data_IF_460143180052
#
_entry.id   IF_460143180052
#
_cell.length_a   1.000
_cell.length_b   1.000
_cell.length_c   1.000
_cell.angle_alpha   90.00
_cell.angle_beta   90.00
_cell.angle_gamma   90.00
#
_symmetry.space_group_name_H-M   'P 1'
#
loop_
_entity.id
_entity.type
_entity.pdbx_description
1 polymer ?
#
# COMPACT_ATOMS: atom_id res chain seq x y z
N UNK A 1 -4.18 2.27 9.86
CA UNK A 1 -3.69 1.06 11.14
C UNK A 1 -2.36 0.84 10.37
N UNK A 2 -1.12 0.57 11.10
CA UNK A 2 -0.22 -0.51 10.23
C UNK A 2 0.16 -1.49 11.12
N UNK A 3 -0.27 -2.59 10.46
CA UNK A 3 0.26 -3.96 11.64
C UNK A 3 1.16 -4.84 11.16
N UNK A 4 2.36 -5.44 11.52
CA UNK A 4 3.38 -6.10 11.16
C UNK A 4 2.92 -7.47 12.34
N UNK A 5 2.97 -8.61 10.92
CA UNK A 5 2.71 -9.78 10.92
C UNK A 5 4.08 -10.44 11.02
N UNK A 6 4.29 -11.38 12.13
CA UNK A 6 5.55 -12.31 11.92
C UNK A 6 4.87 -13.76 11.90
N UNK A 7 5.93 -14.37 11.38
CA UNK A 7 5.78 -15.78 10.75
C UNK A 7 6.73 -16.26 9.25
N UNK A 8 6.44 -18.01 9.29
CA UNK A 8 6.84 -17.85 8.20
C UNK A 8 6.60 -18.12 6.93
N UNK A 9 5.14 -17.47 7.26
CA UNK A 9 4.36 -17.28 6.12
C UNK A 9 4.63 -16.24 4.79
N UNK A 10 5.90 -15.19 5.11
CA UNK A 10 6.03 -14.73 4.46
C UNK A 10 6.85 -14.64 3.17
N UNK A 11 7.70 -16.53 3.18
CA UNK A 11 8.16 -16.57 2.37
C UNK A 11 6.92 -17.26 1.05
N UNK A 12 5.79 -17.35 1.06
CA UNK A 12 5.18 -17.52 0.44
C UNK A 12 4.79 -16.15 -0.77
N UNK A 13 4.95 -15.09 -0.03
CA UNK A 13 4.81 -14.30 -1.34
C UNK A 13 5.86 -13.92 -2.44
N UNK A 14 5.48 -13.58 -3.62
CA UNK A 14 6.67 -13.93 -4.72
C UNK A 14 6.58 -12.60 -5.22
N UNK A 15 5.77 -11.30 -5.27
CA UNK A 15 5.78 -10.20 -5.58
C UNK A 15 5.07 -9.48 -5.20
N UNK A 16 5.49 -8.06 -4.62
CA UNK A 16 4.84 -6.60 -4.19
C UNK A 16 3.42 -6.51 -4.97
N UNK A 17 2.39 -6.27 -4.91
CA UNK A 17 0.73 -6.40 -4.91
C UNK A 17 0.18 -7.56 -4.83
N UNK A 18 0.98 -8.37 -4.55
CA UNK A 18 -0.06 -9.38 -3.52
C UNK A 18 -0.67 -9.34 -2.09
N UNK A 19 -1.79 -9.77 -1.85
CA UNK A 19 -2.43 -9.58 -0.55
C UNK A 19 -2.24 -10.84 0.45
N UNK A 20 -3.13 -10.38 1.84
CA UNK A 20 -3.68 -11.67 2.35
C UNK A 20 -4.77 -11.30 2.73
N UNK A 21 -5.47 -12.74 3.45
CA UNK A 21 -6.77 -12.73 3.29
C UNK A 21 -6.87 -13.63 4.95
N UNK A 22 -7.20 -12.19 5.98
CA UNK A 22 -7.00 -12.69 7.19
C UNK A 22 -8.46 -13.42 7.99
N UNK A 23 -8.49 -14.06 8.81
CA UNK A 23 -9.65 -14.64 9.65
C UNK A 23 -9.56 -13.65 11.01
N UNK A 24 -10.31 -13.54 11.51
CA UNK A 24 -10.71 -12.12 12.11
C UNK A 24 -10.40 -12.60 13.51
N UNK A 25 -11.37 -13.73 13.39
CA UNK A 25 -11.98 -14.30 14.77
C UNK A 25 -12.53 -15.92 14.55
N UNK A 26 -12.70 -16.96 15.30
CA UNK A 26 -12.89 -18.00 15.68
C UNK A 26 -14.56 -18.08 15.64
N UNK A 27 -15.45 -16.85 15.92
CA UNK A 27 -16.47 -17.01 15.36
C UNK A 27 -17.18 -17.52 14.17
N UNK A 28 -18.98 -17.35 14.60
CA UNK A 28 -19.52 -17.04 12.90
C UNK A 28 -19.52 -15.97 12.63
N UNK A 29 -19.59 -14.72 13.47
CA UNK A 29 -19.68 -13.27 13.52
C UNK A 29 -18.28 -12.21 13.42
N UNK A 30 -17.62 -11.91 12.68
CA UNK A 30 -17.80 -11.94 11.19
C UNK A 30 -17.25 -12.77 10.22
N UNK A 31 -17.89 -13.88 9.56
CA UNK A 31 -17.55 -15.01 8.83
C UNK A 31 -16.60 -14.72 7.86
N UNK A 32 -16.46 -13.68 7.13
CA UNK A 32 -16.00 -13.82 6.18
C UNK A 32 -14.48 -13.51 6.64
N UNK A 33 -13.39 -13.95 5.73
CA UNK A 33 -11.74 -13.37 6.08
C UNK A 33 -11.88 -11.61 5.46
N UNK A 34 -11.12 -10.89 5.85
CA UNK A 34 -10.34 -10.07 5.28
C UNK A 34 -9.69 -9.87 4.52
N UNK A 35 -9.74 -9.44 3.38
CA UNK A 35 -8.63 -9.27 2.30
C UNK A 35 -7.66 -8.21 2.77
N UNK A 36 -6.32 -8.12 2.72
CA UNK A 36 -5.43 -6.74 3.06
C UNK A 36 -4.61 -6.90 2.09
N UNK A 37 -4.08 -5.93 1.61
CA UNK A 37 -2.92 -5.34 0.51
C UNK A 37 -1.83 -5.50 1.34
N UNK A 38 -0.56 -6.48 1.19
CA UNK A 38 0.66 -5.95 1.35
C UNK A 38 1.12 -5.04 1.28
N UNK A 39 2.12 -4.50 2.21
CA UNK A 39 2.81 -3.11 2.15
C UNK A 39 4.11 -2.80 1.82
N UNK A 40 4.54 -4.36 2.44
CA UNK A 40 6.13 -4.26 2.40
C UNK A 40 6.33 -5.71 3.18
N UNK A 41 6.98 -6.48 3.05
CA UNK A 41 7.52 -7.73 3.33
C UNK A 41 8.99 -8.18 3.37
N UNK A 42 9.11 -9.01 4.37
CA UNK A 42 10.78 -9.73 4.12
C UNK A 42 10.60 -11.44 4.68
N UNK A 43 11.62 -11.81 4.62
CA UNK A 43 11.70 -13.43 4.91
C UNK A 43 10.46 -13.62 6.11
N UNK A 44 10.33 -12.85 7.53
CA UNK A 44 9.82 -13.64 8.32
C UNK A 44 8.68 -12.31 8.57
N UNK A 45 8.39 -11.44 8.09
CA UNK A 45 7.50 -10.01 8.13
C UNK A 45 6.89 -9.65 7.06
N UNK A 46 5.08 -9.70 7.34
CA UNK A 46 4.18 -9.10 6.19
C UNK A 46 3.67 -7.81 7.37
N UNK A 47 4.26 -6.09 6.70
CA UNK A 47 3.32 -5.33 7.03
C UNK A 47 2.57 -5.23 6.34
N UNK A 48 1.14 -4.95 6.62
CA UNK A 48 -0.32 -4.15 5.93
C UNK A 48 -0.85 -2.71 6.74
N UNK A 49 -1.50 -2.53 6.11
CA UNK A 49 -1.90 -0.93 6.26
C UNK A 49 -3.56 -0.86 6.78
N UNK A 50 -4.39 -0.93 7.12
CA UNK A 50 -5.61 -0.49 6.96
C UNK A 50 -6.78 0.49 7.83
N UNK A 51 -8.22 0.69 7.19
CA UNK A 51 -8.71 1.56 7.79
C UNK A 51 -9.63 1.02 8.34
N UNK A 52 -10.34 1.04 9.82
CA UNK A 52 -11.08 0.86 10.68
C UNK A 52 -12.79 1.41 9.51
N UNK A 53 -13.39 0.75 8.70
CA UNK A 53 -14.70 0.73 8.26
C UNK A 53 -15.51 -0.40 8.80
N UNK A 54 -15.12 -1.09 9.23
CA UNK A 54 -16.35 -1.97 9.91
C UNK A 54 -16.13 -3.05 11.09
N UNK A 55 -17.15 -4.00 11.40
CA UNK A 55 -16.68 -4.59 12.92
C UNK A 55 -15.27 -5.61 12.65
N UNK A 56 -15.22 -6.05 11.32
CA UNK A 56 -13.89 -7.09 11.45
C UNK A 56 -12.67 -6.21 11.13
N UNK A 57 -12.79 -5.03 11.04
CA UNK A 57 -11.22 -4.33 10.90
C UNK A 57 -10.97 -3.42 12.06
N UNK A 58 -12.36 -2.94 13.28
CA UNK A 58 -12.43 -2.92 14.56
C UNK A 58 -12.17 -3.68 14.98
N UNK A 59 -12.58 -5.35 15.20
CA UNK A 59 -11.61 -6.22 15.90
C UNK A 59 -10.23 -6.82 15.78
N UNK A 60 -9.49 -6.44 14.25
CA UNK A 60 -8.56 -6.55 13.66
C UNK A 60 -7.59 -5.20 14.94
N UNK A 61 -8.17 -3.95 14.78
CA UNK A 61 -7.20 -3.64 15.50
C UNK A 61 -7.33 -3.26 17.03
N UNK A 62 -8.02 -4.00 17.50
CA UNK A 62 -8.00 -4.36 18.58
C UNK A 62 -6.90 -5.66 19.20
N UNK A 63 -6.53 -6.10 18.19
CA UNK A 63 -5.85 -7.56 18.17
C UNK A 63 -4.42 -7.52 19.41
N UNK A 64 -4.40 -7.89 20.43
CA UNK A 64 -3.26 -7.46 21.19
C UNK A 64 -2.14 -8.22 20.03
N UNK A 65 -0.92 -7.47 20.85
CA UNK A 65 0.78 -7.83 20.24
C UNK A 65 0.72 -9.75 20.79
N UNK A 66 1.47 -10.30 19.79
CA UNK A 66 1.40 -11.81 20.25
C UNK A 66 0.70 -12.32 19.99
N UNK A 67 -1.18 -11.78 19.57
CA UNK A 67 -1.71 -12.89 18.77
C UNK A 67 -1.41 -13.63 17.60
N UNK A 68 -2.07 -14.53 17.39
CA UNK A 68 -1.90 -15.88 16.60
C UNK A 68 -3.39 -15.07 15.31
N UNK A 69 -2.76 -15.05 13.93
CA UNK A 69 -3.76 -15.02 13.27
C UNK A 69 -3.84 -16.07 11.75
N UNK A 70 -4.89 -16.22 11.89
CA UNK A 70 -5.42 -17.51 10.63
C UNK A 70 -5.26 -16.49 9.49
N UNK A 71 -4.16 -16.73 8.63
CA UNK A 71 -4.10 -16.07 7.30
C UNK A 71 -3.87 -16.87 5.95
N UNK A 72 -4.56 -16.40 4.83
CA UNK A 72 -4.31 -17.15 3.37
C UNK A 72 -3.03 -16.01 3.15
N UNK A 73 -2.30 -16.85 2.48
CA UNK A 73 -1.10 -16.02 2.10
C UNK A 73 -0.25 -16.16 0.54
N UNK A 74 0.06 -15.12 -0.07
CA UNK A 74 0.90 -15.33 -1.50
C UNK A 74 -0.76 -14.86 -2.16
N UNK A 75 -1.90 -14.25 -2.38
CA UNK A 75 -2.80 -13.94 -2.88
C UNK A 75 -3.01 -13.44 -4.01
N UNK A 76 -3.26 -13.80 -5.02
CA UNK A 76 -3.45 -12.64 -6.44
C UNK A 76 -1.19 -12.77 -6.74
N UNK A 77 -1.87 -12.23 -8.28
CA UNK A 77 -0.63 -12.54 -9.00
C UNK A 77 0.53 -10.81 -9.09
N UNK A 78 0.11 -10.23 -7.96
CA UNK A 78 1.02 -9.14 -7.64
C UNK A 78 1.59 -7.88 -9.18
N UNK A 79 2.44 -6.92 -8.93
CA UNK A 79 2.54 -6.33 -10.32
C UNK A 79 3.79 -6.76 -10.80
N UNK A 80 3.41 -6.08 -12.55
CA UNK A 80 4.56 -7.17 -12.91
C UNK A 80 5.90 -5.75 -13.55
N UNK A 81 6.63 -6.41 -12.69
CA UNK A 81 8.09 -5.11 -13.27
C UNK A 81 8.42 -5.12 -14.64
N UNK A 82 8.68 -3.68 -15.39
CA UNK A 82 9.35 -3.93 -16.47
C UNK A 82 10.37 -2.52 -16.10
N UNK A 83 11.45 -2.17 -17.39
CA UNK A 83 12.24 -1.72 -17.74
C UNK A 83 11.80 -0.38 -17.57
N UNK A 84 12.12 1.06 -17.26
CA UNK A 84 12.40 2.03 -17.94
C UNK A 84 11.97 3.32 -16.47
N UNK A 85 11.55 4.17 -16.31
CA UNK A 85 11.40 5.29 -14.93
C UNK A 85 9.69 4.85 -14.95
N UNK A 86 9.60 4.73 -13.83
CA UNK A 86 8.11 4.03 -13.09
C UNK A 86 7.18 5.17 -12.49
N UNK A 87 6.54 5.65 -13.14
CA UNK A 87 5.24 6.35 -11.89
C UNK A 87 4.57 5.59 -11.11
N UNK A 88 4.69 5.31 -9.95
CA UNK A 88 3.56 5.26 -9.01
C UNK A 88 2.32 6.03 -8.14
N UNK A 89 1.12 5.34 -9.04
CA UNK A 89 0.60 6.07 -8.38
C UNK A 89 -0.38 5.87 -7.10
N UNK A 90 -0.84 6.42 -5.82
CA UNK A 90 -1.23 5.47 -4.96
C UNK A 90 -2.45 6.87 -4.13
N UNK A 91 -3.94 6.54 -4.20
CA UNK A 91 -4.85 6.93 -3.67
C UNK A 91 -5.24 6.32 -2.15
N UNK A 92 -5.36 6.94 -1.38
CA UNK A 92 -5.80 6.79 0.01
C UNK A 92 -5.12 5.15 0.45
N UNK A 93 -5.56 4.25 0.53
CA UNK A 93 -5.24 3.01 1.16
C UNK A 93 -4.78 2.51 -0.22
N UNK A 94 -4.85 3.13 -1.59
CA UNK A 94 -4.35 2.53 -2.41
C UNK A 94 -2.32 2.38 -2.31
N UNK A 95 -2.28 3.44 -1.76
CA UNK A 95 -0.86 3.71 -1.24
C UNK A 95 0.20 2.80 -0.66
N UNK A 96 -0.34 2.09 0.11
CA UNK A 96 0.75 0.99 0.59
C UNK A 96 1.29 0.01 0.04
N UNK A 97 0.15 -0.65 -1.23
CA UNK A 97 0.28 -1.85 -1.65
C UNK A 97 2.01 -1.40 -2.69
N UNK A 98 1.82 -0.13 -3.20
CA UNK A 98 2.62 0.08 -3.90
C UNK A 98 4.17 0.37 -3.07
N UNK A 99 4.18 0.35 -1.99
CA UNK A 99 5.85 0.55 -1.41
C UNK A 99 6.25 -0.37 -1.46
N UNK A 100 6.28 -1.23 -1.31
CA UNK A 100 7.16 -2.95 -1.53
C UNK A 100 7.66 -2.61 -3.27
N UNK A 101 7.02 -1.86 -3.94
CA UNK A 101 7.12 -2.07 -5.43
C UNK A 101 8.24 -1.14 -5.64
N UNK A 102 7.75 0.14 -4.80
CA UNK A 102 9.10 1.38 -5.19
C UNK A 102 9.94 0.89 -4.56
N UNK A 103 10.26 0.20 -3.44
CA UNK A 103 11.46 -0.01 -3.02
C UNK A 103 12.29 -1.30 -3.81
N UNK A 104 11.53 -2.16 -4.70
CA UNK A 104 12.58 -3.00 -5.39
C UNK A 104 12.76 -2.64 -6.36
N UNK A 105 12.27 -1.69 -7.35
CA UNK A 105 11.77 -0.97 -8.41
C UNK A 105 13.56 0.07 -8.01
N UNK A 106 13.65 0.60 -7.22
CA UNK A 106 14.79 1.38 -6.86
C UNK A 106 15.63 0.75 -6.72
N UNK A 107 15.93 -0.37 -6.10
CA UNK A 107 16.77 -1.31 -5.77
C UNK A 107 16.99 -2.11 -6.73
N UNK A 108 16.42 -2.03 -8.38
CA UNK A 108 16.74 -2.63 -9.57
C UNK A 108 17.53 -1.44 -10.45
N UNK A 109 17.57 -0.39 -9.74
CA UNK A 109 18.44 1.23 -10.26
C UNK A 109 17.33 1.49 -11.11
N UNK A 110 16.36 1.79 -11.33
CA UNK A 110 15.01 2.35 -11.92
C UNK A 110 14.43 3.49 -11.07
N UNK A 111 14.65 4.49 -12.15
CA UNK A 111 14.16 5.93 -11.49
C UNK A 111 12.79 5.78 -11.29
N UNK A 112 12.29 6.52 -9.92
CA UNK A 112 10.54 6.10 -8.94
C UNK A 112 10.68 7.05 -9.27
N UNK A 113 9.37 7.60 -9.62
CA UNK A 113 8.56 9.03 -8.98
C UNK A 113 7.17 9.05 -8.80
N UNK A 114 6.65 9.06 -7.81
CA UNK A 114 5.86 8.55 -6.34
C UNK A 114 4.83 10.05 -6.54
N UNK A 115 3.34 9.68 -6.96
CA UNK A 115 2.38 10.52 -6.67
C UNK A 115 1.27 10.04 -5.71
N UNK A 116 1.08 10.57 -4.92
CA UNK A 116 0.26 10.07 -3.63
C UNK A 116 -1.37 10.83 -3.43
N UNK A 117 -2.25 10.94 -3.88
CA UNK A 117 -3.33 11.47 -3.66
C UNK A 117 -4.34 11.10 -1.90
N UNK A 118 -4.83 12.07 -1.79
CA UNK A 118 -5.40 12.04 -0.48
C UNK A 118 -6.95 13.23 -0.47
N UNK A 119 -7.50 12.87 0.48
CA UNK A 119 -8.79 14.31 0.71
C UNK A 119 -8.33 15.54 0.92
N UNK A 120 -7.36 15.26 2.07
CA UNK A 120 -6.87 16.00 2.82
C UNK A 120 -5.25 15.88 3.48
N UNK A 121 -4.97 16.99 4.23
CA UNK A 121 -3.68 16.50 4.71
C UNK A 121 -3.68 15.84 5.49
N UNK A 122 -4.64 15.83 6.72
CA UNK A 122 -4.66 14.80 7.60
C UNK A 122 -4.97 13.28 7.10
N UNK A 123 -5.07 13.20 6.22
CA UNK A 123 -5.18 11.36 5.40
C UNK A 123 -3.76 11.21 5.02
N UNK A 124 -3.12 12.49 4.93
CA UNK A 124 -1.46 11.91 4.40
C UNK A 124 -0.83 10.97 5.10
N UNK A 125 -0.19 9.53 4.46
CA UNK A 125 0.60 8.79 5.30
C UNK A 125 1.50 8.86 4.46
N UNK A 126 2.72 8.07 4.82
CA UNK A 126 3.59 7.19 3.85
C UNK A 126 4.86 7.89 3.05
N UNK A 127 4.30 9.34 3.18
CA UNK A 127 4.70 10.51 2.39
C UNK A 127 6.64 10.01 2.63
N UNK A 128 7.07 10.16 3.81
CA UNK A 128 8.11 10.34 4.40
C UNK A 128 9.33 8.95 4.04
N UNK A 129 8.39 7.55 3.96
CA UNK A 129 8.68 6.45 3.53
C UNK A 129 9.20 6.24 2.30
N UNK A 130 8.15 6.97 1.14
CA UNK A 130 8.58 6.72 -0.24
C UNK A 130 9.56 8.00 -0.28
N UNK A 131 9.58 9.02 0.02
CA UNK A 131 10.87 9.89 0.04
C UNK A 131 12.11 8.96 -0.16
N UNK A 132 12.27 8.34 1.09
CA UNK A 132 13.66 7.59 0.91
C UNK A 132 14.11 7.21 -0.32
N UNK A 133 13.42 6.68 -0.98
CA UNK A 133 13.71 6.00 -2.56
C UNK A 133 12.99 6.58 -3.83
N UNK A 134 12.21 7.71 -3.23
CA UNK A 134 11.27 8.17 -4.62
C UNK A 134 11.17 9.77 -4.77
N UNK A 135 11.37 10.31 -6.06
CA UNK A 135 10.54 12.30 -5.93
C UNK A 135 8.97 11.76 -5.08
N UNK A 136 8.73 11.96 -4.21
CA UNK A 136 6.94 12.28 -3.84
C UNK A 136 6.11 13.69 -4.21
N UNK A 137 5.72 13.36 -4.99
CA UNK A 137 4.55 14.33 -4.90
C UNK A 137 2.92 14.14 -4.27
N UNK A 138 2.43 15.22 -3.51
CA UNK A 138 1.11 15.27 -3.27
C UNK A 138 0.04 15.70 -3.33
N UNK A 139 -0.97 15.05 -3.72
CA UNK A 139 -2.57 16.06 -3.92
C UNK A 139 -3.29 15.92 -3.06
N UNK A 140 -4.01 16.67 -2.99
CA UNK A 140 -5.29 16.45 -2.02
C UNK A 140 -6.14 17.15 -2.49
N UNK A 141 -7.79 16.84 -2.23
CA UNK A 141 -8.83 17.18 -2.78
C UNK A 141 -9.32 18.42 -2.35
N UNK A 142 -8.99 19.22 -0.88
CA UNK A 142 -9.35 20.65 -0.36
C UNK A 142 -8.46 21.81 -1.02
N UNK A 143 -6.60 20.91 -1.22
CA UNK A 143 -5.54 21.91 -1.30
C UNK A 143 -4.95 22.16 0.22
N UNK A 144 -5.61 21.56 0.81
CA UNK A 144 -4.63 21.50 2.39
C UNK A 144 -2.80 21.37 2.29
N UNK A 145 -2.31 20.32 1.74
CA UNK A 145 -1.48 20.59 1.54
C UNK A 145 -0.76 19.57 -0.41
N UNK A 146 0.50 19.84 -0.35
CA UNK A 146 0.56 19.77 -1.69
C UNK A 146 -0.02 20.40 -2.86
N UNK A 147 -0.22 19.33 -4.21
CA UNK A 147 -1.11 20.28 -5.54
C UNK A 147 -2.81 20.23 -4.71
N UNK A 148 -3.70 21.33 -5.26
CA UNK A 148 -5.01 20.64 -5.08
C UNK A 148 -5.53 20.34 -6.01
N UNK A 149 -6.34 19.11 -5.75
CA UNK A 149 -6.93 17.99 -7.00
C UNK A 149 -6.73 16.92 -7.06
N UNK A 150 -6.36 16.24 -8.16
CA UNK A 150 -6.40 14.76 -7.84
C UNK A 150 -4.65 14.43 -8.68
N UNK A 151 -4.14 12.89 -8.16
CA UNK A 151 -3.31 12.69 -8.76
C UNK A 151 -2.76 13.01 -10.56
N UNK A 152 -3.93 12.98 -11.00
CA UNK A 152 -3.71 13.49 -12.50
C UNK A 152 -3.73 15.05 -12.97
N UNK A 153 -3.51 15.98 -11.55
CA UNK A 153 -3.48 17.18 -12.01
C UNK A 153 -2.00 17.54 -11.30
N UNK A 154 -1.47 16.59 -10.84
CA UNK A 154 -0.19 16.74 -10.31
C UNK A 154 0.83 16.50 -11.63
N UNK A 155 0.35 15.09 -12.27
CA UNK A 155 1.04 14.80 -13.47
C UNK A 155 0.94 15.63 -14.55
N UNK A 156 -0.39 16.22 -14.77
CA UNK A 156 0.05 17.50 -15.88
C UNK A 156 0.61 18.71 -15.55
N UNK A 157 0.79 18.93 -14.26
CA UNK A 157 1.03 20.43 -13.88
C UNK A 157 2.98 20.33 -13.93
N UNK A 158 3.06 18.97 -13.05
CA UNK A 158 4.47 19.10 -13.13
C UNK A 158 5.55 18.10 -14.79
N UNK A 159 4.40 18.34 -15.22
CA UNK A 159 4.88 17.73 -17.25
C UNK A 159 5.38 16.21 -16.85
N UNK A 160 5.06 15.12 -15.55
CA UNK A 160 5.71 14.17 -15.64
C UNK A 160 5.98 13.26 -16.70
N UNK A 161 6.95 12.55 -16.91
CA UNK A 161 7.19 11.61 -17.97
C UNK A 161 8.04 10.36 -17.18
N UNK A 162 7.52 9.46 -18.03
CA UNK A 162 7.49 7.97 -17.43
C UNK A 162 7.23 6.72 -18.53
N UNK A 163 7.92 5.75 -18.56
CA UNK A 163 8.06 4.75 -19.33
C UNK A 163 6.69 4.00 -18.90
N UNK A 164 6.18 3.86 -17.39
CA UNK A 164 5.82 2.96 -17.35
C UNK A 164 5.00 3.38 -16.24
N UNK A 165 3.68 2.36 -15.82
CA UNK A 165 3.44 3.34 -14.46
C UNK A 165 2.22 2.40 -13.60
N UNK A 166 2.00 2.26 -12.71
CA UNK A 166 1.68 1.44 -11.48
C UNK A 166 0.10 2.17 -10.44
N UNK A 167 -0.75 1.77 -10.55
CA UNK A 167 -1.88 3.05 -10.03
C UNK A 167 -2.52 1.59 -9.17
N UNK A 168 -2.92 1.98 -7.93
CA UNK A 168 -3.98 1.39 -6.71
C UNK A 168 -4.11 2.72 -5.85
N UNK A 169 -5.41 2.47 -5.65
CA UNK A 169 -6.77 3.20 -5.27
C UNK A 169 -8.47 3.55 -5.74
N UNK A 170 -8.85 4.29 -4.93
CA UNK A 170 -10.11 4.38 -5.38
C UNK A 170 -10.09 5.05 -6.89
N UNK A 171 -11.37 4.86 -7.67
CA UNK A 171 -11.56 5.98 -8.99
C UNK A 171 -12.42 7.04 -8.37
#
# INVERSE_FOLDING_TARGET
>A
YEMVLEGDGAKYISAPGQFINIKINDSLQPYLRRPMSISDYDDNHIVIVFKVVGEGTTILKDKEIGSQLDCLIGLGNGFTIRDGKALLIGGGLGTPPLYNLGKKLAAAGHEVVTVLGFNSAKDVFYQEKFAEFSKVYIATMDGSVGTKGTVVDVIKNENLTFDQYYTCGQI
#
